data_IF_847737594308
#
_entry.id   IF_847737594308
#
_cell.length_a   1.000
_cell.length_b   1.000
_cell.length_c   1.000
_cell.angle_alpha   90.00
_cell.angle_beta   90.00
_cell.angle_gamma   90.00
#
_symmetry.space_group_name_H-M   'P 1'
#
loop_
_entity.id
_entity.type
_entity.pdbx_description
1 polymer ?
#
# COMPACT_ATOMS: atom_id res chain seq x y z
N UNK A 1 38.73 38.78 -16.38
CA UNK A 1 38.08 37.72 -17.64
C UNK A 1 37.00 37.12 -16.89
N UNK A 2 35.65 37.58 -17.46
CA UNK A 2 34.20 37.61 -16.62
C UNK A 2 33.36 36.85 -18.01
N UNK A 3 33.08 35.77 -17.53
CA UNK A 3 32.58 34.67 -18.46
C UNK A 3 31.49 34.92 -18.99
N UNK A 4 30.93 35.15 -19.68
CA UNK A 4 29.62 35.57 -20.73
C UNK A 4 28.74 34.51 -19.99
N UNK A 5 27.98 34.71 -19.51
CA UNK A 5 26.63 33.67 -18.97
C UNK A 5 25.61 33.37 -20.02
N UNK A 6 25.58 32.81 -21.05
CA UNK A 6 24.66 32.65 -22.06
C UNK A 6 23.91 32.30 -21.46
N UNK A 7 22.53 32.63 -20.97
CA UNK A 7 21.29 32.03 -20.84
C UNK A 7 20.91 31.57 -22.06
N UNK A 8 20.63 29.85 -21.96
CA UNK A 8 20.05 29.17 -22.67
C UNK A 8 18.39 29.68 -23.09
N UNK A 9 18.40 30.02 -24.66
CA UNK A 9 17.24 30.32 -25.54
C UNK A 9 16.23 28.99 -25.13
N UNK A 10 15.29 29.33 -24.43
CA UNK A 10 13.93 28.32 -24.00
C UNK A 10 13.01 28.54 -25.09
N UNK A 11 12.70 28.26 -25.95
CA UNK A 11 12.16 27.55 -26.86
C UNK A 11 11.06 26.35 -26.98
N UNK A 12 9.98 26.10 -26.95
CA UNK A 12 9.41 24.66 -27.31
C UNK A 12 9.97 24.25 -28.48
N UNK A 13 9.62 22.79 -27.87
CA UNK A 13 10.31 21.79 -29.23
C UNK A 13 9.57 21.25 -30.15
N UNK A 14 8.57 22.00 -29.88
CA UNK A 14 7.25 21.70 -31.39
C UNK A 14 6.91 19.82 -31.27
N UNK A 15 7.65 19.10 -30.37
CA UNK A 15 7.50 17.79 -30.54
C UNK A 15 6.17 17.09 -30.89
N UNK A 16 6.08 16.29 -31.95
CA UNK A 16 4.62 15.88 -31.64
C UNK A 16 4.07 15.26 -30.61
N UNK A 17 2.71 15.46 -30.65
CA UNK A 17 2.40 14.18 -29.07
C UNK A 17 2.52 13.03 -29.53
N UNK A 18 2.12 12.01 -28.61
CA UNK A 18 1.62 10.16 -29.10
C UNK A 18 0.31 10.53 -29.92
N UNK A 19 0.51 9.98 -31.26
CA UNK A 19 -1.34 9.86 -31.66
C UNK A 19 -2.16 9.17 -31.13
N UNK A 20 -1.86 7.97 -30.12
CA UNK A 20 -2.24 7.18 -29.63
C UNK A 20 -1.64 6.41 -28.02
N UNK A 21 -2.45 6.69 -27.42
CA UNK A 21 -2.35 6.13 -25.81
C UNK A 21 -2.03 4.68 -25.73
N UNK A 22 -1.25 4.33 -25.32
CA UNK A 22 -0.72 2.70 -24.81
C UNK A 22 -0.21 2.58 -23.58
N UNK A 23 -1.30 1.31 -23.34
CA UNK A 23 -0.75 0.49 -21.78
C UNK A 23 -0.44 -0.71 -21.90
N UNK A 24 0.32 -1.45 -20.94
CA UNK A 24 0.48 -2.56 -20.65
C UNK A 24 -1.03 -2.99 -19.54
N UNK A 25 -1.80 -2.57 -19.59
CA UNK A 25 -2.82 -3.06 -18.72
C UNK A 25 -3.62 -3.49 -19.31
N UNK A 26 -4.54 -2.11 -19.85
CA UNK A 26 -5.66 -2.01 -20.32
C UNK A 26 -5.70 -2.15 -21.87
N UNK A 27 -6.13 -2.79 -22.66
CA UNK A 27 -6.67 -2.96 -24.05
C UNK A 27 -7.99 -2.58 -24.30
N UNK A 28 -8.47 -1.23 -25.06
CA UNK A 28 -9.61 -1.76 -25.69
C UNK A 28 -9.32 -1.97 -27.55
N UNK A 29 -10.31 -2.71 -27.72
CA UNK A 29 -10.80 -3.49 -29.28
C UNK A 29 -11.73 -2.10 -29.24
N UNK A 30 -11.36 -1.21 -30.49
CA UNK A 30 -12.34 -0.33 -31.12
C UNK A 30 -13.53 -1.62 -32.05
N UNK A 31 -14.81 -0.69 -31.93
CA UNK A 31 -16.06 -1.08 -32.81
C UNK A 31 -16.09 -1.00 -34.37
N UNK A 32 -15.75 -1.47 -35.31
CA UNK A 32 -16.28 -1.75 -36.50
C UNK A 32 -16.34 -0.03 -37.18
N UNK A 33 -17.32 0.17 -36.56
CA UNK A 33 -18.48 1.45 -36.92
C UNK A 33 -17.65 2.82 -36.48
N UNK A 34 -17.45 2.75 -35.34
CA UNK A 34 -16.38 4.34 -34.28
C UNK A 34 -15.33 3.30 -33.87
N UNK A 35 -14.29 4.10 -33.97
CA UNK A 35 -12.85 3.66 -33.25
C UNK A 35 -13.03 4.61 -32.32
N UNK A 36 -13.98 5.07 -31.73
CA UNK A 36 -13.44 5.92 -30.29
C UNK A 36 -14.47 5.33 -29.26
N UNK A 37 -15.46 3.94 -29.83
CA UNK A 37 -15.93 3.54 -28.78
C UNK A 37 -15.45 2.34 -28.70
N UNK A 38 -15.05 1.37 -27.63
CA UNK A 38 -14.51 0.21 -27.24
C UNK A 38 -16.02 -0.79 -27.84
N UNK A 39 -15.45 -1.86 -28.65
CA UNK A 39 -16.35 -3.30 -28.65
C UNK A 39 -16.11 -4.08 -27.17
N UNK A 40 -15.09 -4.16 -26.99
CA UNK A 40 -14.75 -4.62 -25.94
C UNK A 40 -13.62 -4.36 -25.09
N UNK A 41 -13.48 -4.77 -23.65
CA UNK A 41 -12.02 -4.44 -23.16
C UNK A 41 -11.28 -5.47 -22.65
N UNK A 42 -9.96 -5.41 -22.79
CA UNK A 42 -9.74 -6.85 -21.78
C UNK A 42 -8.01 -5.91 -20.78
N UNK A 43 -8.43 -6.43 -19.74
CA UNK A 43 -7.54 -6.41 -18.22
C UNK A 43 -6.15 -7.17 -18.09
N UNK A 44 -4.97 -6.63 -19.13
CA UNK A 44 -3.85 -7.69 -18.71
C UNK A 44 -4.30 -8.80 -19.74
N UNK A 45 -4.97 -9.05 -20.87
CA UNK A 45 -5.34 -10.29 -21.84
C UNK A 45 -7.02 -10.56 -21.35
N UNK A 46 -7.26 -10.42 -19.96
CA UNK A 46 -8.44 -10.96 -19.69
C UNK A 46 -9.67 -10.41 -20.37
N UNK A 47 -10.87 -10.70 -20.79
CA UNK A 47 -12.09 -10.22 -21.08
C UNK A 47 -12.74 -9.50 -19.77
N UNK A 48 -13.08 -8.42 -19.68
CA UNK A 48 -13.04 -7.59 -18.61
C UNK A 48 -14.66 -7.41 -17.99
N UNK A 49 -15.89 -8.37 -19.27
CA UNK A 49 -17.27 -9.15 -18.72
C UNK A 49 -16.93 -10.37 -18.47
N UNK A 50 -15.90 -11.16 -18.28
CA UNK A 50 -15.62 -12.15 -18.10
C UNK A 50 -15.10 -12.19 -16.92
N UNK A 51 -14.13 -11.20 -16.27
CA UNK A 51 -13.65 -10.79 -14.91
C UNK A 51 -14.97 -9.94 -14.27
N UNK A 52 -16.24 -9.64 -14.55
CA UNK A 52 -16.66 -9.13 -13.81
C UNK A 52 -17.67 -9.92 -13.52
N UNK A 53 -17.72 -11.30 -14.11
CA UNK A 53 -18.99 -12.41 -13.99
C UNK A 53 -18.07 -13.50 -13.24
N UNK A 54 -17.37 -13.91 -13.10
CA UNK A 54 -16.22 -15.01 -12.27
C UNK A 54 -15.26 -14.44 -11.42
N UNK A 55 -14.90 -13.45 -10.96
CA UNK A 55 -13.92 -12.66 -9.88
C UNK A 55 -14.51 -11.72 -9.42
N UNK A 56 -14.25 -12.05 -7.98
CA UNK A 56 -14.15 -10.80 -6.79
C UNK A 56 -13.43 -9.56 -7.29
N UNK A 57 -13.31 -8.27 -6.78
CA UNK A 57 -13.76 -7.25 -6.78
C UNK A 57 -11.89 -7.03 -6.69
N UNK A 58 -11.58 -7.89 -5.35
CA UNK A 58 -9.90 -8.09 -4.80
C UNK A 58 -8.75 -9.02 -5.81
N UNK A 59 -9.65 -9.83 -6.58
CA UNK A 59 -9.03 -10.48 -7.16
C UNK A 59 -8.45 -9.84 -8.63
N UNK A 60 -9.69 -8.79 -9.31
CA UNK A 60 -9.15 -7.82 -10.32
C UNK A 60 -8.25 -6.97 -9.73
N UNK A 61 -8.50 -6.14 -8.29
CA UNK A 61 -7.31 -5.21 -7.99
C UNK A 61 -6.04 -6.03 -8.28
N UNK A 62 -5.89 -7.08 -7.65
CA UNK A 62 -4.38 -7.75 -7.75
C UNK A 62 -3.97 -7.70 -9.23
N UNK A 63 -4.96 -8.50 -10.17
CA UNK A 63 -4.65 -8.68 -11.53
C UNK A 63 -4.06 -7.21 -12.08
N UNK A 64 -4.88 -5.71 -11.46
CA UNK A 64 -4.19 -4.78 -12.43
C UNK A 64 -3.01 -4.11 -11.36
N UNK A 65 -2.58 -4.78 -10.59
CA UNK A 65 -1.38 -4.79 -9.68
C UNK A 65 -0.10 -5.71 -10.19
N UNK A 66 -0.52 -6.76 -10.33
CA UNK A 66 0.60 -8.26 -10.41
C UNK A 66 0.78 -8.43 -12.31
N UNK A 67 -0.14 -8.55 -12.86
CA UNK A 67 -0.52 -8.81 -14.40
C UNK A 67 -1.45 -9.84 -14.61
N UNK A 68 -1.06 -10.82 -12.90
CA UNK A 68 -2.09 -11.85 -13.71
C UNK A 68 -2.43 -12.31 -12.35
N UNK A 69 -3.76 -12.80 -12.29
CA UNK A 69 -4.68 -13.78 -11.70
C UNK A 69 -3.57 -14.34 -10.24
N UNK A 70 -4.41 -14.25 -9.06
CA UNK A 70 -4.14 -14.80 -8.20
C UNK A 70 -4.42 -16.25 -8.22
N UNK A 71 -3.92 -16.84 -7.69
CA UNK A 71 -4.14 -18.39 -6.77
C UNK A 71 -5.46 -18.10 -5.86
N UNK A 72 -6.49 -19.14 -5.28
CA UNK A 72 -6.88 -19.55 -4.73
C UNK A 72 -6.36 -18.99 -3.37
N UNK A 73 -4.66 -19.48 -2.68
CA UNK A 73 -4.48 -18.88 -1.32
C UNK A 73 -3.67 -17.53 -1.46
N UNK A 74 -3.56 -16.71 -2.45
CA UNK A 74 -3.16 -15.66 -2.78
C UNK A 74 -4.83 -14.59 -2.57
N UNK A 75 -5.52 -14.96 -3.25
CA UNK A 75 -6.89 -14.45 -3.25
C UNK A 75 -7.97 -14.71 -1.58
N UNK A 76 -7.41 -15.64 -0.86
CA UNK A 76 -8.39 -15.68 0.24
C UNK A 76 -7.26 -14.58 1.11
N UNK A 77 -5.74 -14.75 1.42
CA UNK A 77 -5.07 -13.70 2.08
C UNK A 77 -5.06 -12.67 1.83
N UNK A 78 -5.03 -11.96 0.46
CA UNK A 78 -5.32 -10.41 -0.20
C UNK A 78 -6.49 -9.62 0.19
N UNK A 79 -7.94 -10.66 0.20
CA UNK A 79 -8.79 -10.67 0.54
C UNK A 79 -9.21 -10.24 1.74
N UNK A 80 -8.51 -11.28 2.96
CA UNK A 80 -8.47 -11.08 4.33
C UNK A 80 -7.95 -9.61 4.92
N UNK A 81 -6.53 -9.27 4.18
CA UNK A 81 -6.22 -8.04 4.76
C UNK A 81 -7.16 -6.69 4.24
N UNK A 82 -7.67 -7.15 2.95
CA UNK A 82 -8.38 -5.68 2.46
C UNK A 82 -9.62 -5.82 3.42
N UNK A 83 -10.33 -6.85 3.61
CA UNK A 83 -11.44 -6.27 4.71
C UNK A 83 -11.24 -5.87 6.09
N UNK A 84 -9.62 -7.04 6.81
CA UNK A 84 -9.22 -6.27 8.02
C UNK A 84 -8.66 -4.72 7.98
N UNK A 85 -8.30 -4.51 6.73
CA UNK A 85 -7.57 -2.71 7.12
C UNK A 85 -9.17 -2.03 6.36
N UNK A 86 -10.18 -2.14 5.95
CA UNK A 86 -10.86 -1.38 5.08
C UNK A 86 -11.36 0.05 5.69
N UNK A 87 -11.22 0.03 7.14
CA UNK A 87 -11.09 0.84 8.21
C UNK A 87 -9.65 1.20 9.18
N UNK A 88 -9.21 2.84 8.92
CA UNK A 88 -8.62 2.91 10.08
C UNK A 88 -8.91 3.08 11.31
N UNK A 89 -10.10 3.33 11.08
CA UNK A 89 -10.67 3.96 12.41
C UNK A 89 -10.97 5.35 12.40
N UNK A 90 -11.36 6.10 13.87
CA UNK A 90 -11.87 7.62 13.64
C UNK A 90 -10.94 8.42 14.36
N UNK A 91 -9.66 7.68 14.79
CA UNK A 91 -8.61 7.91 15.27
C UNK A 91 -7.43 8.44 14.30
N UNK A 92 -7.53 7.92 12.80
CA UNK A 92 -6.89 8.01 12.03
C UNK A 92 -7.03 9.42 11.29
N UNK A 93 -5.55 10.08 11.12
CA UNK A 93 -5.86 11.41 10.55
C UNK A 93 -6.32 11.46 9.29
N UNK A 94 -6.51 10.23 7.99
CA UNK A 94 -6.60 10.42 7.08
C UNK A 94 -8.55 10.54 7.36
N UNK A 95 -9.12 9.47 7.84
CA UNK A 95 -10.59 9.30 8.56
C UNK A 95 -11.10 10.83 8.94
N UNK A 96 -10.04 11.53 10.15
CA UNK A 96 -10.25 12.98 10.33
C UNK A 96 -10.08 13.64 9.32
N UNK A 97 -9.46 13.72 8.75
CA UNK A 97 -9.60 14.60 7.27
C UNK A 97 -10.92 14.14 6.46
N UNK A 98 -11.12 13.35 6.38
CA UNK A 98 -12.52 13.29 5.97
C UNK A 98 -14.01 13.52 6.60
N UNK A 99 -13.76 13.39 7.82
CA UNK A 99 -15.21 14.24 9.01
C UNK A 99 -14.52 15.56 9.10
N UNK A 100 -13.63 16.13 9.19
CA UNK A 100 -13.78 17.67 9.25
C UNK A 100 -14.11 18.15 7.99
N UNK A 101 -13.39 17.62 6.50
CA UNK A 101 -13.88 18.13 5.39
C UNK A 101 -16.08 17.73 5.01
N UNK A 102 -16.20 16.57 5.85
CA UNK A 102 -17.78 16.51 5.74
C UNK A 102 -18.18 17.29 6.70
N UNK A 103 -17.85 18.10 7.77
CA UNK A 103 -18.44 18.81 8.74
C UNK A 103 -18.30 20.86 8.07
N UNK A 104 -17.02 20.45 7.45
CA UNK A 104 -17.18 21.71 6.85
C UNK A 104 -18.07 22.17 5.40
N UNK A 105 -18.52 21.25 5.16
CA UNK A 105 -19.60 21.41 3.99
C UNK A 105 -18.71 21.59 2.76
N UNK A 106 -17.45 20.65 2.54
CA UNK A 106 -16.75 20.49 1.58
C UNK A 106 -17.25 19.61 0.35
N UNK A 107 -17.58 19.98 -0.82
CA UNK A 107 -18.48 19.16 -1.83
C UNK A 107 -18.34 17.78 -1.96
N UNK A 108 -19.29 16.39 -1.55
CA UNK A 108 -18.75 15.43 -1.22
C UNK A 108 -17.85 14.37 -1.93
N UNK A 109 -17.49 15.13 -3.31
CA UNK A 109 -16.83 14.77 -3.94
C UNK A 109 -15.54 14.77 -3.71
N UNK A 110 -15.11 15.30 -3.09
CA UNK A 110 -13.36 15.80 -2.49
C UNK A 110 -13.14 15.01 -1.45
N UNK A 111 -13.69 14.88 -0.58
CA UNK A 111 -14.24 14.24 0.98
C UNK A 111 -12.99 13.20 0.67
N UNK A 112 -13.43 12.22 -0.47
CA UNK A 112 -12.23 10.93 -0.20
C UNK A 112 -11.15 11.48 -0.70
N UNK A 113 -11.06 12.28 -1.98
CA UNK A 113 -9.51 12.59 -2.22
C UNK A 113 -9.09 13.29 -1.40
N UNK A 114 -9.66 13.89 -0.40
CA UNK A 114 -8.88 14.66 0.61
C UNK A 114 -8.38 13.69 1.78
N UNK A 115 -8.93 12.74 2.09
CA UNK A 115 -8.78 11.73 3.10
C UNK A 115 -7.18 10.80 2.72
N UNK A 116 -7.89 10.17 1.25
CA UNK A 116 -6.63 9.83 0.55
C UNK A 116 -5.21 10.62 0.34
N UNK A 117 -4.98 12.10 0.19
CA UNK A 117 -4.09 12.73 0.63
C UNK A 117 -3.18 12.48 1.83
N UNK A 118 -4.27 12.52 2.72
CA UNK A 118 -3.48 12.05 3.92
C UNK A 118 -3.09 10.70 4.46
N UNK A 119 -3.90 9.74 3.67
CA UNK A 119 -3.66 8.84 3.66
C UNK A 119 -2.32 7.98 2.80
N UNK A 120 -1.88 8.54 1.32
CA UNK A 120 -0.31 8.64 1.64
C UNK A 120 0.83 8.95 2.07
N UNK A 121 0.76 9.77 3.43
CA UNK A 121 1.80 10.20 4.10
C UNK A 121 2.39 9.02 4.88
N UNK A 122 3.85 9.47 5.52
CA UNK A 122 4.49 8.41 5.73
C UNK A 122 3.95 8.10 7.52
N UNK A 123 2.72 8.84 8.42
CA UNK A 123 2.79 8.36 9.64
C UNK A 123 1.49 7.23 9.46
N UNK A 124 1.26 6.20 9.54
CA UNK A 124 0.56 4.77 9.34
C UNK A 124 -0.15 5.03 8.35
N UNK A 125 0.27 5.93 6.86
CA UNK A 125 -0.51 5.75 5.49
C UNK A 125 0.50 4.85 4.86
N UNK A 126 0.76 5.14 3.40
CA UNK A 126 1.20 4.50 2.25
C UNK A 126 2.39 4.56 2.03
N UNK A 127 3.16 5.98 2.44
CA UNK A 127 4.87 5.80 2.47
C UNK A 127 5.33 5.14 3.04
N UNK A 128 4.40 5.06 4.30
CA UNK A 128 5.49 3.74 5.99
C UNK A 128 5.01 2.49 4.97
N UNK A 129 3.91 1.87 4.30
CA UNK A 129 3.83 0.74 3.99
C UNK A 129 4.98 0.59 3.15
N UNK A 130 4.83 1.33 2.00
CA UNK A 130 6.56 1.40 1.20
C UNK A 130 8.05 1.27 1.96
N UNK A 131 7.70 1.87 2.77
CA UNK A 131 9.45 1.67 3.81
C UNK A 131 8.94 0.42 4.28
N UNK A 132 8.29 -0.17 5.50
CA UNK A 132 8.03 -1.04 5.38
C UNK A 132 8.74 -2.32 4.61
N UNK A 133 7.70 -2.06 3.40
CA UNK A 133 8.16 -3.62 2.86
C UNK A 133 9.50 -3.30 2.29
N UNK A 134 10.68 -1.97 1.96
CA UNK A 134 11.88 -2.00 1.91
C UNK A 134 12.28 -2.73 2.95
N UNK A 135 11.57 -2.16 4.11
CA UNK A 135 12.29 -3.12 5.44
C UNK A 135 13.00 -3.95 5.61
N UNK A 136 11.90 -5.02 5.50
CA UNK A 136 11.38 -5.88 5.56
C UNK A 136 12.56 -6.86 4.24
N UNK A 137 12.54 -6.07 3.31
CA UNK A 137 13.03 -7.00 2.20
C UNK A 137 14.52 -6.81 2.16
N UNK A 138 15.24 -5.87 2.83
CA UNK A 138 16.54 -5.58 3.31
C UNK A 138 16.95 -6.50 4.47
N UNK A 139 15.72 -6.87 5.70
CA UNK A 139 16.69 -7.91 6.35
C UNK A 139 16.17 -9.35 6.55
N UNK A 140 15.37 -9.13 5.65
CA UNK A 140 14.82 -10.75 5.03
C UNK A 140 16.02 -12.16 5.58
N UNK A 141 17.60 -11.59 5.62
CA UNK A 141 18.73 -12.21 5.82
C UNK A 141 19.06 -12.50 6.99
N UNK A 142 18.30 -11.54 7.87
CA UNK A 142 19.11 -11.17 9.05
C UNK A 142 18.30 -11.67 10.26
N UNK A 143 19.00 -12.08 11.61
CA UNK A 143 17.57 -12.80 12.17
C UNK A 143 17.18 -11.89 12.94
N UNK A 144 15.52 -11.79 13.37
CA UNK A 144 14.74 -10.82 13.63
C UNK A 144 14.88 -10.37 14.82
N UNK A 145 15.44 -11.54 15.91
CA UNK A 145 15.60 -10.73 17.50
C UNK A 145 16.91 -9.77 17.09
N UNK A 146 18.16 -10.30 16.41
CA UNK A 146 19.23 -9.46 16.32
C UNK A 146 18.96 -8.15 15.76
N UNK A 147 17.87 -8.02 14.68
CA UNK A 147 17.63 -6.81 14.13
C UNK A 147 17.02 -5.48 15.27
N UNK A 148 16.06 -6.72 16.14
CA UNK A 148 15.04 -6.04 17.12
C UNK A 148 16.49 -5.17 18.40
N UNK A 149 17.56 -6.35 18.60
CA UNK A 149 18.11 -5.60 19.16
C UNK A 149 19.05 -4.70 19.17
N UNK A 150 19.53 -4.81 17.83
CA UNK A 150 20.10 -3.09 17.26
C UNK A 150 19.12 -2.21 17.47
N UNK A 151 17.76 -2.59 16.68
CA UNK A 151 16.82 -1.20 16.83
C UNK A 151 17.01 -0.55 18.15
N UNK A 152 16.69 -1.33 18.97
CA UNK A 152 16.84 -0.80 20.09
C UNK A 152 17.92 -0.91 21.12
N UNK A 153 18.92 -0.88 21.07
CA UNK A 153 20.40 -0.80 21.78
C UNK A 153 20.90 0.70 21.02
N UNK A 154 20.17 1.34 19.42
CA UNK A 154 20.51 2.19 18.96
C UNK A 154 20.20 3.37 19.20
N UNK A 155 18.19 3.42 19.16
CA UNK A 155 17.48 3.98 19.46
C UNK A 155 17.05 4.44 20.90
N UNK A 156 17.01 5.55 21.18
CA UNK A 156 15.96 6.03 22.88
C UNK A 156 14.76 6.31 22.37
N UNK A 157 13.66 5.36 23.58
CA UNK A 157 12.16 6.23 23.39
C UNK A 157 12.21 7.11 22.97
N UNK A 158 10.86 7.99 22.28
CA UNK A 158 10.30 9.52 22.54
C UNK A 158 10.15 9.83 23.72
N UNK A 159 10.42 11.00 24.26
CA UNK A 159 10.00 11.40 25.76
C UNK A 159 8.41 11.36 25.00
N UNK A 160 7.95 12.14 23.87
CA UNK A 160 6.29 11.67 23.71
C UNK A 160 5.82 11.31 22.34
N UNK A 161 4.37 10.95 22.78
CA UNK A 161 4.10 10.19 21.36
C UNK A 161 4.28 8.90 21.06
N UNK A 162 3.82 8.30 20.05
CA UNK A 162 4.03 6.85 19.98
C UNK A 162 5.86 6.59 19.23
N UNK A 163 6.46 5.47 19.87
CA UNK A 163 7.49 4.63 18.87
C UNK A 163 7.30 3.72 17.76
N UNK A 164 7.75 4.25 16.69
CA UNK A 164 7.87 3.94 15.64
C UNK A 164 9.39 3.86 15.43
N UNK A 165 9.75 2.39 15.78
CA UNK A 165 10.86 1.69 15.86
C UNK A 165 11.14 1.39 14.45
N UNK A 166 10.30 0.66 14.03
CA UNK A 166 10.90 0.77 12.35
C UNK A 166 9.46 0.86 11.69
N UNK A 167 9.58 1.22 10.59
CA UNK A 167 8.49 1.23 9.42
C UNK A 167 7.71 0.48 9.42
N UNK A 168 6.38 0.15 10.08
CA UNK A 168 5.14 -0.55 10.61
C UNK A 168 4.95 -1.51 11.60
N UNK A 169 6.28 -1.26 12.22
CA UNK A 169 6.08 -1.31 14.03
C UNK A 169 6.76 -0.66 14.87
N UNK A 170 5.95 -0.39 16.04
CA UNK A 170 5.91 0.39 17.23
C UNK A 170 4.45 0.61 18.12
N UNK A 171 4.97 1.12 18.64
CA UNK A 171 3.66 1.83 19.64
C UNK A 171 2.21 3.11 18.74
N UNK A 172 1.11 2.14 19.58
CA UNK A 172 0.46 3.23 19.02
C UNK A 172 -0.81 3.44 20.31
N UNK A 173 -0.71 4.28 20.62
CA UNK A 173 -1.09 5.52 21.74
C UNK A 173 -0.31 4.79 23.10
N UNK A 174 1.18 4.70 22.81
CA UNK A 174 1.79 4.70 23.75
C UNK A 174 1.63 2.82 23.89
N UNK A 175 1.17 1.89 23.68
CA UNK A 175 0.96 0.33 23.53
C UNK A 175 0.83 -0.11 22.74
N UNK A 176 0.89 -1.35 22.88
CA UNK A 176 0.80 -2.34 21.58
C UNK A 176 -0.76 -2.39 20.86
N UNK A 177 -1.02 -1.88 20.02
CA UNK A 177 -1.75 -2.18 18.63
C UNK A 177 -2.34 -3.63 18.38
N UNK A 178 -3.42 -3.19 19.71
CA UNK A 178 -4.19 -5.05 20.19
C UNK A 178 -4.92 -5.80 18.64
N UNK A 179 -5.56 -4.50 17.80
CA UNK A 179 -6.25 -4.75 16.95
C UNK A 179 -5.08 -5.56 16.00
N UNK A 180 -4.20 -4.79 15.54
CA UNK A 180 -2.88 -5.09 14.48
C UNK A 180 -2.62 -6.58 15.01
N UNK A 181 -2.21 -6.74 16.14
CA UNK A 181 -2.08 -8.45 16.79
C UNK A 181 -2.37 -9.54 16.83
N UNK A 182 -4.16 -8.88 16.55
CA UNK A 182 -5.39 -10.16 16.44
C UNK A 182 -5.13 -10.20 14.71
N UNK A 183 -5.14 -9.32 13.86
CA UNK A 183 -4.92 -9.23 12.65
C UNK A 183 -3.86 -10.56 12.06
N UNK A 184 -2.57 -9.89 12.66
CA UNK A 184 -1.38 -10.97 12.56
C UNK A 184 -1.54 -12.29 12.56
N UNK A 185 -2.46 -12.35 13.87
CA UNK A 185 -2.87 -13.74 14.45
C UNK A 185 -3.97 -14.44 12.92
N UNK A 186 -4.59 -13.91 12.46
CA UNK A 186 -5.28 -14.32 11.96
C UNK A 186 -4.77 -14.70 10.38
N UNK A 187 -4.39 -13.44 9.96
CA UNK A 187 -3.27 -13.37 8.67
C UNK A 187 -2.23 -15.02 8.34
N UNK A 188 -1.97 -15.05 10.13
CA UNK A 188 -1.19 -16.39 10.32
C UNK A 188 -1.47 -17.75 10.30
N UNK A 189 -2.75 -17.46 10.33
CA UNK A 189 -3.58 -18.91 9.74
C UNK A 189 -3.79 -19.07 8.59
N UNK A 190 -3.94 -18.33 7.85
CA UNK A 190 -4.47 -18.66 5.96
C UNK A 190 -2.84 -19.47 5.31
N UNK A 191 -3.50 -20.40 4.28
CA UNK A 191 -2.20 -21.00 3.64
C UNK A 191 -1.61 -19.94 2.34
N UNK A 192 -2.08 -18.83 2.23
CA UNK A 192 -1.47 -18.12 1.20
C UNK A 192 -0.08 -17.25 1.96
N UNK A 193 0.15 -17.64 3.32
CA UNK A 193 0.99 -16.74 4.00
C UNK A 193 2.56 -17.17 3.61
N UNK A 194 3.44 -16.31 3.57
CA UNK A 194 4.54 -16.35 3.05
C UNK A 194 6.26 -16.47 4.16
N UNK A 195 7.07 -15.95 3.70
CA UNK A 195 8.02 -15.61 4.41
C UNK A 195 8.75 -14.41 5.23
N UNK A 196 7.50 -13.16 4.55
CA UNK A 196 7.61 -12.19 4.57
C UNK A 196 6.55 -12.04 6.14
N UNK A 197 5.90 -12.25 6.30
CA UNK A 197 4.84 -12.31 7.14
C UNK A 197 5.53 -13.29 8.60
N UNK A 198 5.93 -14.74 7.91
CA UNK A 198 6.98 -14.98 9.40
C UNK A 198 7.74 -14.43 9.53
N UNK A 199 8.17 -14.04 8.43
CA UNK A 199 9.72 -12.95 9.53
C UNK A 199 9.66 -11.79 10.22
N UNK A 200 8.46 -10.91 9.59
CA UNK A 200 7.97 -10.43 10.59
C UNK A 200 7.44 -9.67 11.83
N UNK A 201 6.34 -11.51 12.01
CA UNK A 201 5.53 -12.25 13.06
C UNK A 201 6.99 -12.20 14.42
N UNK A 202 8.01 -12.50 13.82
CA UNK A 202 8.71 -13.17 14.80
C UNK A 202 10.08 -11.51 15.13
N UNK A 203 9.67 -10.74 14.23
CA UNK A 203 10.42 -9.63 14.29
C UNK A 203 9.43 -8.66 15.82
N UNK A 204 7.77 -8.59 15.54
CA UNK A 204 7.22 -8.14 15.94
C UNK A 204 7.23 -8.67 17.80
N UNK A 205 7.69 -10.01 17.89
CA UNK A 205 7.01 -10.68 19.45
C UNK A 205 8.30 -10.28 20.37
N UNK A 206 9.62 -9.70 19.89
CA UNK A 206 10.08 -9.08 21.15
C UNK A 206 9.80 -7.62 21.84
N UNK A 207 9.08 -7.62 20.61
CA UNK A 207 8.78 -5.94 20.49
C UNK A 207 8.04 -5.82 21.56
N UNK A 208 6.79 -6.49 22.09
CA UNK A 208 5.64 -6.51 22.98
C UNK A 208 6.38 -6.52 24.53
N UNK A 209 7.87 -6.58 25.11
CA UNK A 209 8.58 -6.18 26.15
C UNK A 209 8.70 -4.93 26.49
N UNK A 210 8.44 -3.49 25.18
CA UNK A 210 8.59 -2.89 25.01
C UNK A 210 7.38 -1.96 24.59
N UNK A 211 6.38 -2.38 25.00
CA UNK A 211 5.11 -2.04 24.58
C UNK A 211 4.74 -1.70 23.36
N UNK A 212 5.45 -2.62 22.18
CA UNK A 212 5.56 -2.02 20.64
C UNK A 212 4.98 -3.32 20.22
N UNK A 213 4.80 -3.80 19.04
CA UNK A 213 4.35 -4.68 18.21
C UNK A 213 3.66 -4.34 16.94
N UNK A 214 2.80 -5.28 16.08
CA UNK A 214 2.51 -4.63 14.61
C UNK A 214 2.13 -3.49 14.60
N UNK A 215 2.11 -2.64 13.70
CA UNK A 215 1.00 -1.62 13.02
C UNK A 215 0.35 -1.87 11.80
N UNK A 216 -0.80 -1.59 11.64
CA UNK A 216 -1.50 -1.80 10.31
C UNK A 216 -0.28 -1.55 9.18
N UNK A 217 0.26 -0.72 9.29
CA UNK A 217 1.42 -0.78 7.95
C UNK A 217 2.92 -1.48 7.88
N UNK A 218 2.52 -2.21 8.72
CA UNK A 218 2.96 -3.40 8.64
C UNK A 218 3.16 -4.70 7.86
N UNK A 219 1.56 -4.87 8.76
CA UNK A 219 0.85 -6.05 8.15
C UNK A 219 0.64 -5.99 6.57
N UNK A 220 0.35 -4.97 5.86
CA UNK A 220 -0.27 -4.70 4.97
C UNK A 220 1.50 -4.84 3.88
N UNK A 221 2.47 -4.67 4.24
CA UNK A 221 3.90 -4.37 3.80
C UNK A 221 4.23 -6.10 3.99
N UNK A 222 4.46 -6.81 4.75
CA UNK A 222 4.09 -8.16 4.90
C UNK A 222 3.40 -9.35 4.04
N UNK A 223 2.06 -8.73 3.77
CA UNK A 223 1.48 -9.77 2.64
C UNK A 223 1.52 -8.91 1.53
N UNK A 224 1.64 -7.88 1.27
CA UNK A 224 1.84 -7.41 -0.10
C UNK A 224 3.53 -8.13 -0.51
N UNK A 225 4.36 -8.51 0.42
CA UNK A 225 5.52 -9.15 -0.12
C UNK A 225 5.45 -10.75 -0.40
N UNK A 226 4.44 -11.32 0.52
CA UNK A 226 4.16 -12.76 0.29
C UNK A 226 3.60 -12.51 -1.36
N UNK A 227 2.66 -11.73 -1.04
CA UNK A 227 1.80 -11.86 -2.47
C UNK A 227 2.84 -11.54 -3.90
N UNK A 228 3.90 -10.94 -3.38
CA UNK A 228 5.04 -10.89 -4.71
C UNK A 228 4.89 -9.51 -5.42
N UNK A 229 4.12 -8.21 -4.53
CA UNK A 229 4.34 -7.16 -5.28
C UNK A 229 5.69 -6.66 -4.79
N UNK A 230 5.75 -5.26 -5.68
CA UNK A 230 7.18 -4.44 -5.84
C UNK A 230 6.67 -3.10 -4.50
N UNK A 231 7.86 -2.84 -3.54
CA UNK A 231 7.48 -2.05 -2.83
C UNK A 231 6.89 -0.59 -3.24
N UNK A 232 7.19 -0.61 -4.48
CA UNK A 232 6.83 1.03 -5.26
C UNK A 232 5.35 0.64 -5.77
N UNK A 233 4.38 -0.44 -5.22
CA UNK A 233 3.30 -0.67 -5.15
C UNK A 233 2.46 -0.07 -4.04
N UNK A 234 3.16 -0.36 -2.81
CA UNK A 234 2.65 -0.30 -1.56
C UNK A 234 2.02 0.48 -1.12
N UNK A 235 2.06 1.67 -1.50
CA UNK A 235 1.29 2.97 -1.18
C UNK A 235 0.06 3.11 -1.74
N UNK A 236 0.20 2.77 -3.26
CA UNK A 236 -1.36 2.86 -4.02
C UNK A 236 -2.23 1.82 -3.44
N UNK A 237 -1.61 0.78 -3.20
CA UNK A 237 -2.61 -0.27 -2.88
C UNK A 237 -3.28 -0.46 -1.46
N UNK A 238 -2.09 0.32 -0.74
CA UNK A 238 -2.42 0.46 0.80
C UNK A 238 -4.00 1.50 0.88
N UNK A 239 -3.96 2.58 -0.31
CA UNK A 239 -4.57 3.59 -0.30
C UNK A 239 -6.11 3.04 -0.90
N UNK A 240 -6.19 1.98 -1.60
CA UNK A 240 -7.64 1.83 -2.15
C UNK A 240 -7.98 0.50 -1.12
N UNK A 241 -6.96 -0.13 -0.39
CA UNK A 241 -7.62 -0.91 0.81
C UNK A 241 -8.30 0.00 1.74
N UNK A 242 -7.89 1.17 2.16
CA UNK A 242 -8.10 1.65 3.36
C UNK A 242 -8.76 3.06 3.21
N UNK A 243 -10.07 3.00 2.31
CA UNK A 243 -10.57 3.92 1.93
C UNK A 243 -11.92 4.52 2.40
#
# INVERSE_FOLDING_TARGET
>A
MTKENIKPVIKSRNEPFVDRVATRIWQEIPSAHNPYIAESCQCHGYDALELAEKRSFSDVIFLLHAGELPSAQQSRLFETLLVALSNPGPRHPATRAAMNAGVGKTNPAHILPISQSVMSGDHLGGGEVSAAMTFLRKNRKNTPEQVVHELISQNERPETGDWHIAPGFGSRFGDIDIISERIATLLMTLPGKGPALDWANEFAKPLHEHNMGWLSTGLAAAVFLDLGFHPRAGAGLFQITSS
#
